data_IF_780082427841
#
_entry.id   IF_780082427841
#
_cell.length_a   1.000
_cell.length_b   1.000
_cell.length_c   1.000
_cell.angle_alpha   90.00
_cell.angle_beta   90.00
_cell.angle_gamma   90.00
#
_symmetry.space_group_name_H-M   'P 1'
#
loop_
_entity.id
_entity.type
_entity.pdbx_description
1 polymer ?
#
# COMPACT_ATOMS: atom_id res chain seq x y z
N UNK A 1 -1.43 7.22 -16.54
CA UNK A 1 -2.12 7.20 -17.54
C UNK A 1 -3.33 7.49 -16.21
N UNK A 2 -3.19 8.87 -16.20
CA UNK A 2 -4.69 8.53 -14.87
C UNK A 2 -6.33 8.38 -15.25
N UNK A 3 -6.89 7.61 -14.69
CA UNK A 3 -8.41 7.28 -14.72
C UNK A 3 -8.70 8.15 -14.21
N UNK A 4 -10.02 8.92 -15.05
CA UNK A 4 -10.51 10.32 -14.84
C UNK A 4 -12.07 9.10 -14.21
N UNK A 5 -11.83 10.21 -12.81
CA UNK A 5 -13.08 9.55 -11.98
C UNK A 5 -14.41 10.36 -12.22
N UNK A 6 -15.55 9.26 -12.58
CA UNK A 6 -16.60 9.79 -13.24
C UNK A 6 -17.66 9.83 -11.90
N UNK A 7 -18.70 10.45 -11.11
CA UNK A 7 -19.22 10.42 -10.04
C UNK A 7 -20.47 9.67 -10.52
N UNK A 8 -20.76 8.47 -9.93
CA UNK A 8 -22.19 7.34 -9.54
C UNK A 8 -23.23 7.97 -8.70
N UNK A 9 -23.97 8.45 -9.54
CA UNK A 9 -25.77 8.91 -8.71
C UNK A 9 -25.26 8.23 -7.08
N UNK A 10 -25.56 7.89 -6.25
CA UNK A 10 -25.77 7.80 -5.01
C UNK A 10 -27.38 7.65 -4.81
N UNK A 11 -27.60 6.56 -5.35
CA UNK A 11 -28.84 5.89 -4.48
C UNK A 11 -28.66 4.70 -3.81
N UNK A 12 -29.28 4.86 -2.60
CA UNK A 12 -29.39 3.29 -1.16
C UNK A 12 -28.22 3.56 -0.70
N UNK A 13 -28.45 3.12 0.69
CA UNK A 13 -27.14 3.30 1.91
C UNK A 13 -26.18 1.73 1.27
N UNK A 14 -26.07 1.33 0.40
CA UNK A 14 -25.22 0.24 -0.27
C UNK A 14 -24.54 0.93 -1.53
N UNK A 15 -24.78 1.99 -2.10
CA UNK A 15 -24.11 2.47 -2.96
C UNK A 15 -22.65 3.50 -2.27
N UNK A 16 -23.25 4.21 -1.25
CA UNK A 16 -22.50 5.17 -0.70
C UNK A 16 -21.28 4.47 -0.17
N UNK A 17 -21.70 3.53 0.39
CA UNK A 17 -20.54 2.95 1.04
C UNK A 17 -19.72 2.29 0.14
N UNK A 18 -20.07 1.63 -1.06
CA UNK A 18 -19.55 1.00 -1.76
C UNK A 18 -18.68 2.38 -2.71
N UNK A 19 -18.85 3.23 -2.69
CA UNK A 19 -18.29 4.25 -3.35
C UNK A 19 -16.99 5.25 -2.50
N UNK A 20 -17.38 5.09 -1.39
CA UNK A 20 -16.19 5.44 -0.05
C UNK A 20 -15.07 3.80 -0.24
N UNK A 21 -15.75 2.90 -0.38
CA UNK A 21 -14.85 1.99 -0.52
C UNK A 21 -13.74 2.05 -2.22
N UNK A 22 -14.35 2.40 -2.83
CA UNK A 22 -13.95 2.47 -4.31
C UNK A 22 -13.03 3.88 -3.86
N UNK A 23 -13.41 5.29 -3.37
CA UNK A 23 -12.85 6.33 -3.36
C UNK A 23 -10.99 5.96 -2.23
N UNK A 24 -11.63 5.29 -1.36
CA UNK A 24 -10.34 4.64 -0.25
C UNK A 24 -9.54 3.64 -1.03
N UNK A 25 -9.91 2.62 -1.79
CA UNK A 25 -8.85 2.24 -2.50
C UNK A 25 -8.41 2.86 -3.80
N UNK A 26 -8.67 3.78 -4.67
CA UNK A 26 -8.45 4.75 -5.40
C UNK A 26 -7.59 5.48 -5.00
N UNK A 27 -7.28 6.19 -3.52
CA UNK A 27 -6.59 7.17 -3.28
C UNK A 27 -5.35 6.50 -2.90
N UNK A 28 -4.13 6.11 -3.48
CA UNK A 28 -3.14 5.99 -3.02
C UNK A 28 -2.36 6.04 -1.76
N UNK A 29 -2.06 5.28 -0.81
CA UNK A 29 -2.30 5.65 0.98
C UNK A 29 -1.43 6.88 1.05
N UNK A 30 -0.24 7.21 0.87
CA UNK A 30 0.29 8.50 0.98
C UNK A 30 -0.28 9.14 0.19
N UNK A 31 -0.55 9.36 -1.01
CA UNK A 31 -1.48 10.20 -2.07
C UNK A 31 -2.72 10.91 -0.38
N UNK A 32 -3.04 10.43 0.35
CA UNK A 32 -4.41 10.59 1.46
C UNK A 32 -3.43 11.74 2.26
N UNK A 33 -2.15 11.79 2.14
CA UNK A 33 -1.79 13.43 2.78
C UNK A 33 -0.97 13.90 1.55
N UNK A 34 -0.24 13.78 0.86
CA UNK A 34 0.49 14.22 -0.45
C UNK A 34 -0.86 15.03 -1.13
N UNK A 35 -1.57 14.43 -1.49
CA UNK A 35 -2.83 15.02 -2.44
C UNK A 35 -3.87 15.46 -1.39
N UNK A 36 -3.68 15.55 -0.12
CA UNK A 36 -5.25 16.26 0.58
C UNK A 36 -4.93 17.72 -0.13
N UNK A 37 -6.56 17.76 -0.86
CA UNK A 37 -7.20 19.09 -0.75
C UNK A 37 -6.88 20.77 0.24
N UNK A 38 -7.10 20.40 1.37
CA UNK A 38 -6.71 21.27 2.12
C UNK A 38 -5.08 21.24 2.49
N UNK A 39 -4.34 20.54 2.40
CA UNK A 39 -2.71 20.91 2.36
C UNK A 39 -2.71 21.58 1.33
N UNK A 40 -2.83 21.16 0.12
CA UNK A 40 -2.21 21.94 -1.30
C UNK A 40 -3.26 23.30 -1.51
N UNK A 41 -4.01 23.49 -0.90
CA UNK A 41 -5.03 24.87 -1.04
C UNK A 41 -4.52 25.59 -0.23
N UNK A 42 -4.02 25.06 1.14
CA UNK A 42 -3.61 25.96 2.85
C UNK A 42 -4.72 26.23 2.70
N UNK A 43 -5.81 25.81 2.49
CA UNK A 43 -7.33 26.27 3.72
C UNK A 43 -7.60 25.25 4.76
N UNK A 44 -8.26 25.88 5.88
CA UNK A 44 -8.75 25.27 6.78
C UNK A 44 -9.81 24.01 6.39
N UNK A 45 -10.27 22.95 7.21
CA UNK A 45 -11.25 22.51 7.15
C UNK A 45 -12.65 22.63 6.93
N UNK A 46 -12.48 23.49 7.98
CA UNK A 46 -13.50 24.52 8.22
C UNK A 46 -13.76 25.53 7.29
N UNK A 47 -13.17 25.56 5.88
CA UNK A 47 -13.05 26.73 4.79
C UNK A 47 -14.67 26.88 4.19
N UNK A 48 -15.30 27.79 4.10
CA UNK A 48 -16.55 28.10 3.50
C UNK A 48 -16.72 27.44 2.10
N UNK A 49 -17.26 27.37 1.26
CA UNK A 49 -18.04 27.48 -0.17
C UNK A 49 -17.21 28.87 -1.01
N UNK A 50 -17.52 29.87 0.08
CA UNK A 50 -16.97 30.99 -0.38
C UNK A 50 -15.96 31.88 -0.54
N UNK A 51 -15.03 30.64 0.72
CA UNK A 51 -13.44 30.77 0.68
C UNK A 51 -12.75 29.81 -0.26
N UNK A 52 -13.23 28.68 -0.19
CA UNK A 52 -12.81 27.98 -2.09
C UNK A 52 -13.02 28.93 -2.61
N UNK A 53 -13.98 29.51 -3.33
CA UNK A 53 -14.02 30.62 -4.32
C UNK A 53 -13.09 31.60 -4.49
N UNK A 54 -13.11 32.26 -3.09
CA UNK A 54 -11.90 33.42 -3.17
C UNK A 54 -10.42 33.09 -3.36
N UNK A 55 -10.30 31.76 -2.90
CA UNK A 55 -8.89 31.18 -2.94
C UNK A 55 -8.60 30.70 -4.56
N UNK A 56 -9.54 29.95 -5.23
CA UNK A 56 -9.73 29.98 -6.85
C UNK A 56 -9.44 31.02 -7.75
N UNK A 57 -10.03 32.12 -7.14
CA UNK A 57 -9.93 33.81 -8.09
C UNK A 57 -8.55 34.08 -7.71
N UNK A 58 -8.05 34.05 -6.35
CA UNK A 58 -6.38 34.44 -6.25
C UNK A 58 -5.56 33.70 -6.93
N UNK A 59 -5.83 32.82 -7.03
CA UNK A 59 -4.92 31.57 -7.78
C UNK A 59 -4.53 32.00 -9.03
N UNK A 60 -6.25 32.09 -9.63
CA UNK A 60 -6.46 32.12 -11.49
C UNK A 60 -5.15 33.79 -11.68
N UNK A 61 -5.85 35.19 -10.44
CA UNK A 61 -5.27 35.98 -10.87
C UNK A 61 -3.72 36.24 -10.90
N UNK A 62 -2.91 35.31 -9.80
CA UNK A 62 -1.09 35.11 -9.81
C UNK A 62 -1.33 34.18 -11.20
N UNK A 63 -2.22 33.59 -11.81
CA UNK A 63 -1.67 32.83 -12.68
C UNK A 63 -1.70 33.42 -13.78
N UNK A 64 -2.30 34.21 -14.10
CA UNK A 64 -2.78 35.71 -15.21
C UNK A 64 -1.29 36.54 -15.23
N UNK A 65 -0.70 36.83 -13.79
CA UNK A 65 0.39 37.46 -13.65
C UNK A 65 1.27 36.91 -13.62
N UNK A 66 1.42 35.97 -14.24
CA UNK A 66 2.95 34.50 -14.36
C UNK A 66 3.45 34.62 -13.08
N UNK A 67 2.72 34.39 -11.87
CA UNK A 67 3.38 34.31 -10.62
C UNK A 67 3.54 32.74 -10.21
N UNK A 68 3.95 32.53 -8.88
CA UNK A 68 3.62 30.91 -8.49
C UNK A 68 3.10 31.56 -7.29
N UNK A 69 1.79 30.61 -6.71
CA UNK A 69 1.17 30.70 -5.66
C UNK A 69 1.59 30.36 -4.32
N UNK A 70 1.49 31.08 -2.98
CA UNK A 70 2.04 30.85 -1.72
C UNK A 70 0.95 30.46 -1.40
N UNK A 71 1.49 28.95 -0.77
CA UNK A 71 0.71 28.15 -0.06
C UNK A 71 1.28 28.45 1.27
N UNK A 72 -0.01 28.92 1.94
CA UNK A 72 0.44 29.41 3.51
C UNK A 72 -0.98 28.22 4.32
N UNK A 73 -0.16 27.59 5.36
CA UNK A 73 -1.06 26.20 6.26
C UNK A 73 -0.06 25.24 7.17
N UNK A 74 -0.46 24.40 7.69
CA UNK A 74 -0.20 23.43 8.73
C UNK A 74 0.60 22.68 7.39
N UNK A 75 2.26 22.43 7.65
CA UNK A 75 2.56 21.56 6.70
C UNK A 75 2.52 21.73 5.26
N UNK A 76 3.16 23.01 4.68
CA UNK A 76 2.59 22.77 2.96
C UNK A 76 4.01 22.22 2.28
N UNK A 77 3.47 21.33 1.12
CA UNK A 77 4.07 20.64 0.51
C UNK A 77 5.41 21.57 0.22
N UNK A 78 6.42 20.90 -0.48
CA UNK A 78 7.34 20.81 -0.54
C UNK A 78 8.06 19.89 -1.86
N UNK A 79 8.29 20.22 -3.00
CA UNK A 79 8.46 21.32 -2.92
C UNK A 79 7.06 21.51 -3.73
N UNK A 80 6.64 23.87 -3.55
CA UNK A 80 5.50 23.84 -3.29
C UNK A 80 4.56 23.26 -4.84
N UNK A 81 3.23 23.53 -4.52
CA UNK A 81 2.43 23.11 -6.04
C UNK A 81 2.38 24.43 -6.80
N UNK A 82 2.15 23.40 -8.11
CA UNK A 82 2.07 24.64 -9.17
C UNK A 82 0.18 25.10 -8.84
N UNK A 83 -0.02 26.08 -9.68
CA UNK A 83 -1.29 26.72 -10.24
C UNK A 83 -2.24 25.66 -10.36
N UNK A 84 -2.04 24.57 -11.29
CA UNK A 84 -3.67 23.93 -11.45
C UNK A 84 -3.12 22.45 -10.48
N UNK A 85 -1.93 22.66 -9.77
CA UNK A 85 -2.25 21.30 -8.79
C UNK A 85 -3.66 21.58 -7.42
N UNK A 86 -3.19 23.04 -7.66
CA UNK A 86 -4.22 23.95 -6.53
C UNK A 86 -5.45 24.27 -6.63
N UNK A 87 -6.09 24.22 -8.47
CA UNK A 87 -6.93 24.63 -8.79
C UNK A 87 -7.57 22.95 -9.21
N UNK A 88 -6.82 22.11 -9.01
CA UNK A 88 -7.31 20.91 -8.97
C UNK A 88 -7.46 19.91 -7.43
N UNK A 89 -7.09 20.73 -6.35
CA UNK A 89 -7.40 20.56 -4.91
C UNK A 89 -8.52 20.97 -4.73
N UNK A 90 -9.12 22.25 -4.87
CA UNK A 90 -10.11 23.31 -4.84
C UNK A 90 -11.23 22.66 -5.85
N UNK A 91 -11.45 21.94 -6.62
CA UNK A 91 -12.08 21.55 -7.33
C UNK A 91 -12.64 20.14 -6.95
N UNK A 92 -11.79 19.28 -6.21
CA UNK A 92 -11.97 18.17 -5.74
C UNK A 92 -12.38 18.28 -4.09
N UNK A 93 -12.89 19.71 -3.88
CA UNK A 93 -12.96 20.02 -2.59
C UNK A 93 -14.79 20.01 -2.58
N UNK A 94 -14.49 20.54 -4.13
CA UNK A 94 -16.39 20.46 -4.10
C UNK A 94 -17.18 19.29 -4.22
N UNK A 95 -16.38 17.79 -4.21
CA UNK A 95 -17.24 16.96 -3.90
C UNK A 95 -17.59 16.43 -2.61
N UNK A 96 -18.79 16.59 -2.14
CA UNK A 96 -18.42 16.31 -0.31
C UNK A 96 -17.77 15.31 0.06
N UNK A 97 -18.08 13.93 -0.57
CA UNK A 97 -17.59 12.77 0.46
C UNK A 97 -16.24 12.82 0.32
N UNK A 98 -15.60 13.20 -0.73
CA UNK A 98 -14.52 13.67 -0.97
C UNK A 98 -13.27 14.55 0.24
N UNK A 99 -14.30 15.67 -0.04
CA UNK A 99 -13.63 16.46 0.83
C UNK A 99 -14.42 16.03 2.18
N UNK A 100 -14.62 15.56 2.91
CA UNK A 100 -15.22 14.64 4.43
C UNK A 100 -13.66 13.38 4.51
N UNK A 101 -13.51 13.02 3.49
CA UNK A 101 -11.90 12.13 3.53
C UNK A 101 -10.65 12.84 3.22
N UNK A 102 -10.55 13.98 3.17
CA UNK A 102 -9.79 14.76 2.70
C UNK A 102 -9.77 15.61 3.91
N UNK A 103 -10.57 15.74 4.61
CA UNK A 103 -10.76 16.43 5.91
C UNK A 103 -10.65 15.58 7.48
N UNK A 104 -10.97 13.92 7.03
CA UNK A 104 -10.70 12.83 7.71
C UNK A 104 -8.93 13.17 8.49
N UNK A 105 -8.68 13.08 7.21
CA UNK A 105 -6.57 12.99 6.75
C UNK A 105 -5.90 13.91 7.16
N UNK A 106 -6.44 15.25 7.96
CA UNK A 106 -6.07 16.59 7.93
C UNK A 106 -6.21 16.74 9.34
N UNK A 107 -5.53 18.51 9.38
CA UNK A 107 -5.65 19.10 10.73
C UNK A 107 -7.14 19.44 11.24
N UNK A 108 -7.43 18.98 12.50
CA UNK A 108 -9.14 19.48 12.63
C UNK A 108 -8.82 20.68 13.81
N UNK A 109 -9.34 22.12 14.36
CA UNK A 109 -8.98 23.36 14.74
C UNK A 109 -10.16 22.75 15.50
N UNK A 110 -9.40 22.44 16.87
CA UNK A 110 -9.75 22.35 18.24
C UNK A 110 -9.89 23.51 19.16
N UNK A 111 -11.15 23.07 19.79
CA UNK A 111 -11.19 24.39 21.16
C UNK A 111 -10.86 23.53 22.30
N UNK A 112 -9.47 23.87 22.32
CA UNK A 112 -8.99 22.77 23.39
C UNK A 112 -8.05 23.71 24.11
N UNK A 113 -8.65 25.17 24.02
CA UNK A 113 -7.83 26.51 24.49
C UNK A 113 -9.36 27.66 24.74
N UNK A 114 -8.76 28.58 25.96
CA UNK A 114 -10.15 29.94 25.42
C UNK A 114 -9.49 30.54 24.31
N UNK A 115 -8.74 30.32 23.53
CA UNK A 115 -8.21 31.39 22.49
C UNK A 115 -8.43 30.50 21.04
N UNK A 116 -8.67 29.37 20.90
CA UNK A 116 -8.85 28.47 20.04
C UNK A 116 -7.64 27.40 20.18
N UNK A 117 -7.26 27.12 19.01
CA UNK A 117 -6.23 25.89 19.20
C UNK A 117 -4.21 26.40 18.46
N UNK A 118 -3.70 26.57 20.11
CA UNK A 118 -2.38 26.85 20.28
C UNK A 118 -1.64 26.17 19.37
N UNK A 119 -1.90 24.86 19.21
CA UNK A 119 -0.81 23.98 18.43
C UNK A 119 -0.65 24.05 17.21
N UNK A 120 -2.30 23.85 16.41
CA UNK A 120 -2.30 24.20 15.43
C UNK A 120 -2.21 25.97 14.76
N UNK A 121 -1.92 26.49 15.12
CA UNK A 121 -1.15 28.34 15.25
C UNK A 121 0.43 27.79 15.13
N UNK A 122 0.85 27.24 16.34
CA UNK A 122 2.12 26.92 16.34
C UNK A 122 2.55 26.23 14.79
N UNK A 123 1.76 24.89 14.84
CA UNK A 123 2.17 24.45 13.33
C UNK A 123 2.11 25.47 12.28
N UNK A 124 0.76 26.24 12.09
CA UNK A 124 1.21 26.90 11.19
C UNK A 124 2.10 28.17 10.71
N UNK A 125 2.52 28.46 12.21
CA UNK A 125 3.98 29.21 12.07
C UNK A 125 5.27 28.89 12.02
N UNK A 126 5.01 27.04 11.61
CA UNK A 126 6.29 26.27 11.13
C UNK A 126 6.85 25.45 12.34
N UNK A 127 6.15 25.59 13.38
CA UNK A 127 7.14 25.54 15.11
C UNK A 127 6.60 23.92 15.70
N UNK A 128 6.80 22.93 14.79
CA UNK A 128 5.93 21.25 14.41
C UNK A 128 6.15 21.14 16.29
N UNK A 129 7.45 21.16 16.55
CA UNK A 129 7.72 20.56 18.05
C UNK A 129 6.92 21.52 18.86
N UNK A 130 6.90 22.39 18.86
CA UNK A 130 5.62 23.56 19.52
C UNK A 130 4.48 22.76 19.66
N UNK A 131 3.82 22.20 18.39
CA UNK A 131 2.57 21.97 18.09
C UNK A 131 2.36 20.55 19.07
N UNK A 132 3.48 19.73 18.36
CA UNK A 132 3.40 17.99 18.91
C UNK A 132 3.56 18.39 20.20
N UNK A 133 4.33 19.16 21.12
CA UNK A 133 4.47 19.00 22.86
C UNK A 133 3.09 19.84 23.41
N UNK A 134 2.21 20.61 22.83
CA UNK A 134 0.89 21.13 22.96
C UNK A 134 0.17 20.22 23.03
N UNK A 135 -0.30 19.72 22.11
CA UNK A 135 -1.18 18.30 21.88
C UNK A 135 -0.64 17.09 22.63
N UNK A 136 0.28 16.53 22.35
CA UNK A 136 0.88 15.81 23.48
C UNK A 136 0.67 16.16 25.11
N UNK A 137 0.13 17.03 25.86
CA UNK A 137 -0.02 17.38 27.19
C UNK A 137 -1.53 17.49 27.19
N UNK A 138 -2.56 17.01 26.24
CA UNK A 138 -3.91 17.37 26.39
C UNK A 138 -4.43 15.96 25.76
N UNK A 139 -3.88 15.36 24.84
CA UNK A 139 -4.22 14.14 23.88
C UNK A 139 -5.12 12.93 24.56
N UNK A 140 -4.75 12.40 25.96
CA UNK A 140 -5.82 11.99 26.67
C UNK A 140 -7.35 12.79 26.93
N UNK A 141 -7.30 13.86 26.93
CA UNK A 141 -8.56 14.82 27.26
C UNK A 141 -9.38 15.10 25.82
N UNK A 142 -8.77 15.35 24.85
CA UNK A 142 -8.93 15.94 23.44
C UNK A 142 -8.90 15.26 22.36
N UNK A 143 -9.85 14.78 21.80
CA UNK A 143 -10.12 13.65 20.81
C UNK A 143 -9.60 14.57 19.36
N UNK A 144 -9.03 16.25 19.47
CA UNK A 144 -8.67 17.07 18.26
C UNK A 144 -7.24 16.67 18.64
N UNK A 145 -6.59 17.14 19.61
CA UNK A 145 -5.04 16.72 20.15
C UNK A 145 -4.60 15.42 19.39
N UNK A 146 -5.31 14.29 20.00
CA UNK A 146 -5.47 12.83 19.56
C UNK A 146 -5.33 12.82 18.05
N UNK A 147 -5.95 13.30 17.41
CA UNK A 147 -6.22 12.95 15.59
C UNK A 147 -5.19 13.77 15.25
N UNK A 148 -4.91 14.91 15.83
CA UNK A 148 -3.46 15.68 15.20
C UNK A 148 -2.50 15.39 15.43
N UNK A 149 -2.33 15.07 16.55
CA UNK A 149 -0.97 14.33 16.49
C UNK A 149 -1.08 12.79 16.03
N UNK A 150 -1.91 12.40 15.35
CA UNK A 150 -1.69 11.26 14.30
C UNK A 150 -1.72 11.61 13.28
N UNK A 151 -2.46 12.85 12.88
CA UNK A 151 -1.99 13.29 11.20
C UNK A 151 -0.58 13.60 11.49
N UNK A 152 -0.73 14.35 12.43
CA UNK A 152 1.38 14.95 12.13
C UNK A 152 2.23 14.22 11.85
N UNK A 153 1.98 13.03 12.77
CA UNK A 153 3.17 12.21 12.95
C UNK A 153 3.43 11.16 11.52
N UNK A 154 2.19 11.22 11.19
CA UNK A 154 1.86 10.40 9.72
C UNK A 154 2.27 10.95 8.66
N UNK A 155 1.89 12.18 8.31
CA UNK A 155 2.46 12.87 7.38
C UNK A 155 3.98 13.76 7.26
N UNK A 156 4.72 13.84 8.35
CA UNK A 156 5.75 13.87 8.69
C UNK A 156 6.96 12.84 7.74
N UNK A 157 6.15 11.46 8.85
CA UNK A 157 7.07 9.95 8.55
C UNK A 157 6.95 9.72 6.85
N UNK A 158 5.52 10.35 6.13
CA UNK A 158 5.65 9.75 4.86
C UNK A 158 7.08 10.85 4.07
N UNK A 159 6.44 12.26 4.33
CA UNK A 159 7.13 13.21 3.77
C UNK A 159 8.96 12.84 3.97
N UNK A 160 9.28 12.56 5.31
CA UNK A 160 10.82 12.03 5.48
C UNK A 160 11.34 11.05 4.35
N UNK A 161 10.17 9.72 4.34
CA UNK A 161 10.45 8.86 3.78
C UNK A 161 10.66 9.20 2.07
N UNK A 162 9.68 10.05 1.47
CA UNK A 162 9.95 10.39 -0.20
C UNK A 162 10.77 11.19 -0.58
N UNK A 163 11.27 11.90 0.72
CA UNK A 163 12.07 13.26 0.65
C UNK A 163 13.73 12.53 0.44
N UNK A 164 13.91 10.90 1.25
CA UNK A 164 15.24 10.60 1.45
C UNK A 164 14.85 9.09 1.15
N UNK A 165 14.63 8.44 -0.01
CA UNK A 165 14.11 7.33 -0.58
C UNK A 165 15.44 6.12 -0.06
N UNK A 166 16.54 6.72 -0.19
CA UNK A 166 17.93 6.41 -0.28
C UNK A 166 18.37 5.56 1.44
N UNK A 167 17.60 6.63 2.40
CA UNK A 167 18.33 6.50 4.00
C UNK A 167 17.44 5.02 4.24
N UNK A 168 18.43 4.25 4.66
CA UNK A 168 18.55 3.11 5.29
C UNK A 168 17.10 3.51 6.84
N UNK A 169 16.04 2.84 6.79
CA UNK A 169 15.53 2.54 7.94
C UNK A 169 16.01 1.36 9.18
N UNK A 170 16.35 1.85 10.08
CA UNK A 170 16.83 0.87 11.54
C UNK A 170 15.87 0.73 12.25
N UNK A 171 14.65 -0.22 12.33
CA UNK A 171 13.67 -0.27 13.13
C UNK A 171 12.70 0.49 12.76
N UNK A 172 11.70 0.54 13.56
CA UNK A 172 10.08 1.43 12.95
C UNK A 172 10.92 2.96 13.74
N UNK A 173 11.09 4.14 12.79
CA UNK A 173 11.21 5.58 12.83
C UNK A 173 10.26 5.84 13.97
N UNK A 174 10.80 6.64 14.79
CA UNK A 174 9.57 7.18 16.16
C UNK A 174 8.35 7.74 15.38
N UNK A 175 7.93 8.48 14.43
CA UNK A 175 7.30 8.88 13.76
C UNK A 175 6.77 8.23 12.93
N UNK A 176 6.96 7.07 12.74
CA UNK A 176 5.78 5.62 12.12
C UNK A 176 5.71 5.11 13.28
N UNK A 177 5.71 4.99 14.31
CA UNK A 177 5.53 4.20 15.59
C UNK A 177 4.39 5.43 16.22
N UNK A 178 4.48 6.05 16.73
CA UNK A 178 3.90 7.34 17.09
C UNK A 178 2.29 7.51 16.61
N UNK A 179 2.65 7.63 15.15
CA UNK A 179 1.91 7.88 13.97
C UNK A 179 0.53 6.90 14.00
N UNK A 180 0.85 5.38 14.20
CA UNK A 180 0.22 3.94 14.43
C UNK A 180 -0.72 3.98 15.66
N UNK A 181 0.21 4.23 16.79
CA UNK A 181 -0.13 4.48 18.39
C UNK A 181 -1.31 5.24 18.15
N UNK A 182 -1.14 6.71 18.23
CA UNK A 182 -1.89 7.74 17.92
C UNK A 182 -3.43 7.16 16.89
N UNK A 183 -3.15 6.63 16.03
CA UNK A 183 -4.07 6.36 15.31
C UNK A 183 -4.90 4.81 15.99
N UNK A 184 -4.55 4.55 16.41
CA UNK A 184 -5.13 2.94 16.64
C UNK A 184 -5.84 3.73 18.18
N UNK A 185 -5.24 4.30 18.60
CA UNK A 185 -6.42 4.98 20.19
C UNK A 185 -7.32 5.53 19.52
N UNK A 186 -7.19 6.82 18.38
CA UNK A 186 -8.38 7.29 18.19
C UNK A 186 -9.34 6.29 17.51
N UNK A 187 -9.08 5.04 16.70
CA UNK A 187 -10.08 4.28 16.20
C UNK A 187 -10.39 3.67 16.89
N UNK A 188 -10.35 3.37 18.07
CA UNK A 188 -10.79 2.83 19.34
C UNK A 188 -11.52 3.70 20.61
N UNK A 189 -11.62 5.13 20.19
CA UNK A 189 -12.27 6.03 20.93
C UNK A 189 -13.74 6.31 19.96
N UNK A 190 -14.27 6.12 21.07
CA UNK A 190 -15.90 6.80 20.70
C UNK A 190 -15.97 8.14 20.85
N UNK A 191 -15.37 8.73 21.06
CA UNK A 191 -15.80 10.05 21.54
C UNK A 191 -14.96 11.10 19.97
N UNK A 192 -13.29 10.37 19.61
CA UNK A 192 -13.40 10.54 18.27
C UNK A 192 -13.95 10.51 17.52
N UNK A 193 -14.85 9.31 17.23
CA UNK A 193 -15.21 9.23 16.58
C UNK A 193 -16.85 9.90 16.31
N UNK A 194 -17.10 10.37 17.81
CA UNK A 194 -18.65 11.08 17.72
C UNK A 194 -18.07 12.81 17.21
N UNK A 195 -16.89 13.43 17.35
CA UNK A 195 -16.42 14.81 16.98
C UNK A 195 -16.79 14.15 15.54
N UNK A 196 -15.76 13.46 14.72
CA UNK A 196 -16.27 13.30 13.41
C UNK A 196 -17.63 13.37 12.88
N UNK A 197 -18.16 12.25 13.36
CA UNK A 197 -20.00 12.22 13.06
C UNK A 197 -20.39 14.11 13.56
N UNK A 198 -20.40 14.56 14.48
CA UNK A 198 -20.55 16.15 13.89
C UNK A 198 -20.12 16.72 13.26
N UNK A 199 -19.11 16.65 13.04
CA UNK A 199 -18.41 17.31 11.93
C UNK A 199 -19.41 16.57 9.83
N UNK A 200 -19.59 15.63 10.05
CA UNK A 200 -20.04 15.29 8.82
C UNK A 200 -21.66 15.55 8.91
N UNK A 201 -22.12 15.75 10.22
CA UNK A 201 -23.58 16.45 10.24
C UNK A 201 -23.41 17.45 10.07
N UNK A 202 -22.35 18.70 10.66
CA UNK A 202 -22.45 20.08 9.99
C UNK A 202 -22.06 20.60 8.97
N UNK A 203 -21.29 19.23 7.72
CA UNK A 203 -21.36 19.59 6.38
C UNK A 203 -22.39 19.61 5.93
N UNK A 204 -23.74 19.07 6.29
CA UNK A 204 -24.89 19.23 5.55
C UNK A 204 -25.30 18.83 4.50
N UNK A 205 -24.35 18.09 4.37
CA UNK A 205 -24.91 17.65 2.47
C UNK A 205 -25.98 16.66 2.75
N UNK A 206 -27.03 16.58 1.97
CA UNK A 206 -28.10 15.60 2.04
C UNK A 206 -27.21 14.26 1.20
N UNK A 207 -27.45 12.88 1.84
CA UNK A 207 -26.81 11.78 1.25
C UNK A 207 -26.06 11.63 2.09
N UNK A 208 -25.26 12.82 3.09
CA UNK A 208 -24.35 12.18 3.90
C UNK A 208 -24.36 12.27 5.26
N UNK A 209 -24.46 11.14 6.12
CA UNK A 209 -24.94 10.82 7.67
C UNK A 209 -23.52 9.73 7.91
N UNK A 210 -24.31 8.92 9.30
CA UNK A 210 -23.61 8.04 10.02
C UNK A 210 -23.08 7.16 9.31
N UNK A 211 -23.76 6.60 8.06
CA UNK A 211 -22.79 5.68 7.20
C UNK A 211 -21.63 6.03 7.01
N UNK A 212 -21.48 7.25 6.74
CA UNK A 212 -19.67 7.78 6.67
C UNK A 212 -18.83 7.23 7.46
N UNK A 213 -19.49 7.73 8.48
CA UNK A 213 -18.53 7.57 9.69
C UNK A 213 -18.68 6.12 10.33
N UNK A 214 -19.57 5.34 10.35
CA UNK A 214 -19.47 3.56 10.35
C UNK A 214 -18.18 2.97 9.37
N UNK A 215 -18.58 3.23 8.25
CA UNK A 215 -17.91 2.94 6.89
C UNK A 215 -16.33 3.32 6.96
N UNK A 216 -15.88 5.00 7.46
CA UNK A 216 -14.79 5.20 7.95
C UNK A 216 -13.75 4.43 9.18
N UNK A 217 -14.59 4.41 10.12
CA UNK A 217 -14.17 3.45 11.01
C UNK A 217 -13.92 2.25 11.07
N UNK A 218 -15.15 1.29 10.21
CA UNK A 218 -14.43 -0.14 9.53
C UNK A 218 -13.21 -0.06 8.49
N UNK A 219 -12.76 1.22 8.05
CA UNK A 219 -12.08 0.93 6.89
C UNK A 219 -10.79 1.58 7.23
N UNK A 220 -10.60 2.37 8.42
CA UNK A 220 -9.33 2.80 8.97
C UNK A 220 -8.10 1.53 8.76
N UNK A 221 -8.25 0.98 9.43
CA UNK A 221 -7.28 -0.46 9.59
C UNK A 221 -6.72 -0.95 8.66
N UNK A 222 -7.68 -0.98 7.83
CA UNK A 222 -7.49 -1.32 6.22
C UNK A 222 -6.73 0.13 5.75
N UNK A 223 -6.73 0.91 4.97
CA UNK A 223 -6.49 2.10 4.88
C UNK A 223 -4.79 2.22 6.08
N UNK A 224 -4.67 2.65 7.43
CA UNK A 224 -3.51 2.21 7.97
C UNK A 224 -2.53 1.36 7.57
N UNK A 225 -3.28 0.07 7.60
CA UNK A 225 -1.99 -1.43 6.77
C UNK A 225 -1.61 -1.49 5.64
N UNK A 226 -2.52 -0.71 4.84
CA UNK A 226 -2.22 -0.67 3.45
C UNK A 226 -0.92 0.63 2.98
N UNK A 227 -0.63 2.14 3.78
CA UNK A 227 0.27 2.43 3.97
C UNK A 227 1.35 1.88 3.94
N UNK A 228 1.79 1.01 5.00
CA UNK A 228 3.13 1.08 4.60
C UNK A 228 2.97 -0.44 4.17
N UNK A 229 2.05 -1.56 3.35
CA UNK A 229 2.11 -2.38 2.88
C UNK A 229 2.42 -1.98 0.99
N UNK A 230 2.24 -0.69 0.85
CA UNK A 230 2.48 -0.12 -0.51
C UNK A 230 3.65 0.66 -0.15
N UNK A 231 4.57 0.96 0.68
CA UNK A 231 5.71 1.86 0.97
C UNK A 231 6.92 0.68 0.29
N UNK A 232 6.58 -0.49 1.18
CA UNK A 232 7.31 -1.52 1.26
C UNK A 232 7.33 -2.61 0.30
N UNK A 233 6.32 -2.85 -0.85
CA UNK A 233 5.95 -2.89 -1.82
C UNK A 233 7.00 -2.48 -3.02
N UNK A 234 6.83 -1.14 -3.06
CA UNK A 234 7.57 -0.03 -3.91
C UNK A 234 8.74 -0.23 -3.66
N UNK A 235 9.34 -0.09 -2.15
CA UNK A 235 11.13 -0.03 -1.66
C UNK A 235 11.54 -0.41 -2.37
N UNK A 236 11.35 -1.99 -3.08
CA UNK A 236 12.69 -2.96 -3.78
C UNK A 236 12.26 -2.57 -5.19
N UNK A 237 11.67 -1.85 -5.81
CA UNK A 237 11.47 -1.43 -6.93
C UNK A 237 12.55 -0.25 -7.50
N UNK A 238 12.60 0.56 -5.93
CA UNK A 238 13.09 1.83 -5.70
C UNK A 238 15.12 1.49 -5.22
N UNK A 239 15.21 0.45 -5.35
CA UNK A 239 16.12 -0.11 -4.78
C UNK A 239 16.68 0.18 -3.48
N UNK A 240 15.72 0.32 -2.67
CA UNK A 240 15.77 0.24 -1.35
C UNK A 240 16.39 -1.20 -0.48
N UNK A 241 17.02 -1.21 1.04
CA UNK A 241 17.63 -2.22 1.68
C UNK A 241 16.07 -2.94 1.68
N UNK A 242 16.43 -4.12 2.03
CA UNK A 242 15.53 -5.33 2.72
C UNK A 242 15.42 -4.75 3.97
N UNK A 243 16.13 -4.32 4.94
CA UNK A 243 15.38 -4.23 6.18
C UNK A 243 14.49 -2.90 6.17
N UNK A 244 15.11 -1.72 5.82
CA UNK A 244 14.41 -0.93 5.42
C UNK A 244 12.41 -1.45 4.88
N UNK A 245 12.55 -2.23 3.95
CA UNK A 245 11.31 -2.68 3.29
C UNK A 245 10.71 -3.68 4.70
N UNK A 246 11.33 -4.15 5.29
CA UNK A 246 11.19 -5.11 6.26
C UNK A 246 10.45 -4.51 7.99
N UNK A 247 10.84 -3.42 8.35
CA UNK A 247 10.23 -2.17 8.76
C UNK A 247 8.33 -2.39 8.42
N UNK A 248 8.73 -1.70 7.24
CA UNK A 248 7.31 -1.30 6.80
C UNK A 248 6.49 -2.36 6.75
N UNK A 249 6.63 -3.97 6.37
CA UNK A 249 6.31 -4.95 6.82
C UNK A 249 5.24 -5.27 7.95
N UNK A 250 6.35 -5.41 8.66
CA UNK A 250 6.04 -5.26 10.03
C UNK A 250 5.15 -4.43 10.61
N UNK A 251 5.15 -2.97 9.90
CA UNK A 251 3.90 -1.80 10.86
C UNK A 251 2.77 -2.17 9.92
N UNK A 252 2.80 -2.41 8.63
CA UNK A 252 1.52 -3.03 7.67
C UNK A 252 0.76 -4.30 8.60
N UNK A 253 1.73 -5.37 9.34
CA UNK A 253 0.83 -6.27 9.98
C UNK A 253 1.14 -6.28 11.69
N UNK A 254 0.84 -5.12 11.75
CA UNK A 254 0.51 -4.40 13.47
C UNK A 254 -0.35 -5.15 14.01
N UNK A 255 -0.48 -6.38 15.05
CA UNK A 255 -1.07 -7.01 15.73
C UNK A 255 -2.58 -6.17 16.71
N UNK A 256 -2.87 -5.09 16.63
CA UNK A 256 -3.49 -4.17 16.98
C UNK A 256 -4.62 -4.00 16.27
N UNK A 257 -4.34 -3.89 14.90
CA UNK A 257 -5.14 -4.08 13.51
C UNK A 257 -5.93 -5.84 13.48
N UNK A 258 -7.29 -5.74 13.11
CA UNK A 258 -7.97 -6.83 12.80
C UNK A 258 -7.25 -7.46 11.48
N UNK A 259 -6.77 -9.12 11.76
CA UNK A 259 -6.09 -10.01 11.07
C UNK A 259 -6.91 -10.25 9.91
N UNK A 260 -8.20 -10.21 9.55
CA UNK A 260 -8.90 -10.08 8.61
C UNK A 260 -8.42 -8.67 7.30
N UNK A 261 -8.45 -7.43 7.71
CA UNK A 261 -8.20 -6.35 7.26
C UNK A 261 -6.74 -6.31 7.17
N UNK A 262 -5.49 -7.09 7.96
CA UNK A 262 -3.99 -6.35 7.94
C UNK A 262 -4.28 -8.01 6.61
N UNK A 263 -4.43 -8.90 6.62
CA UNK A 263 -4.55 -10.16 5.51
C UNK A 263 -4.74 -9.37 4.35
N UNK A 264 -5.58 -8.82 4.27
CA UNK A 264 -6.44 -7.78 2.76
C UNK A 264 -5.39 -6.65 2.57
N UNK A 265 -4.67 -6.31 3.09
CA UNK A 265 -3.86 -4.95 2.70
C UNK A 265 -2.56 -5.37 2.20
N UNK A 266 -2.12 -6.40 2.67
CA UNK A 266 -0.58 -7.30 2.28
C UNK A 266 -1.03 -8.32 1.01
N UNK A 267 -2.07 -8.74 1.04
CA UNK A 267 -2.66 -8.98 -0.69
C UNK A 267 -2.22 -8.19 -1.46
N UNK A 268 -3.58 -7.04 -1.27
CA UNK A 268 -3.23 -6.03 -2.41
C UNK A 268 -2.08 -5.17 -2.96
N UNK A 269 -1.26 -5.30 -1.74
CA UNK A 269 0.24 -4.82 -2.15
C UNK A 269 1.17 -6.11 -2.70
N UNK A 270 1.07 -7.07 -2.54
CA UNK A 270 1.41 -8.21 -3.24
C UNK A 270 1.39 -8.48 -4.64
N UNK A 271 -0.12 -8.19 -5.15
CA UNK A 271 -0.99 -8.32 -6.09
C UNK A 271 0.00 -7.93 -7.29
N UNK A 272 0.53 -6.69 -7.44
CA UNK A 272 1.20 -6.56 -8.43
C UNK A 272 2.95 -7.49 -8.65
N UNK A 273 3.34 -7.70 -7.34
CA UNK A 273 4.69 -9.03 -7.86
C UNK A 273 3.88 -9.76 -8.14
N UNK A 274 2.93 -10.61 -7.84
CA UNK A 274 2.39 -11.79 -8.32
C UNK A 274 2.34 -11.76 -9.57
N UNK A 275 1.52 -10.97 -10.13
CA UNK A 275 0.94 -10.76 -11.80
C UNK A 275 2.42 -10.24 -12.41
N UNK A 276 3.38 -10.14 -11.97
CA UNK A 276 4.27 -9.78 -12.69
C UNK A 276 5.05 -11.28 -13.00
N UNK A 277 5.09 -12.23 -11.36
CA UNK A 277 5.59 -13.41 -11.50
C UNK A 277 5.04 -14.25 -12.58
N UNK A 278 3.38 -14.40 -12.77
CA UNK A 278 2.89 -15.03 -13.43
C UNK A 278 2.80 -14.24 -14.98
N UNK A 279 3.59 -13.46 -15.14
CA UNK A 279 3.66 -12.91 -16.24
C UNK A 279 5.19 -13.71 -16.94
N UNK A 280 6.37 -13.54 -16.04
CA UNK A 280 7.70 -14.83 -16.10
C UNK A 280 7.10 -15.99 -16.43
N UNK A 281 6.19 -16.83 -15.43
CA UNK A 281 6.26 -18.19 -15.66
C UNK A 281 5.53 -18.28 -16.78
N UNK A 282 4.45 -17.43 -17.26
CA UNK A 282 3.66 -17.80 -18.93
C UNK A 282 4.62 -17.70 -20.11
N UNK A 283 5.47 -16.76 -20.04
CA UNK A 283 6.36 -16.26 -20.92
C UNK A 283 7.11 -17.71 -20.99
N UNK A 284 8.02 -18.23 -20.27
CA UNK A 284 8.89 -19.24 -20.26
C UNK A 284 7.62 -20.84 -20.31
N UNK A 285 6.65 -20.68 -20.26
CA UNK A 285 5.75 -21.95 -20.87
C UNK A 285 5.35 -21.59 -22.54
N UNK A 286 5.30 -20.80 -22.37
CA UNK A 286 4.97 -20.13 -24.34
C UNK A 286 6.44 -20.66 -24.94
N UNK A 287 7.75 -20.35 -24.70
CA UNK A 287 8.79 -20.20 -25.19
C UNK A 287 9.29 -21.61 -25.42
N UNK A 288 9.09 -22.47 -24.17
CA UNK A 288 8.81 -24.09 -23.99
C UNK A 288 7.82 -24.93 -25.27
N UNK A 289 7.13 -24.25 -24.94
CA UNK A 289 5.77 -24.59 -25.95
C UNK A 289 5.94 -25.16 -27.77
N UNK A 290 6.93 -23.83 -27.76
CA UNK A 290 7.48 -23.34 -29.63
C UNK A 290 8.26 -24.68 -29.39
N UNK A 291 9.57 -24.37 -28.43
CA UNK A 291 10.77 -24.82 -28.29
C UNK A 291 10.84 -25.36 -27.57
N UNK A 292 11.36 -27.05 -27.21
CA UNK A 292 11.19 -27.60 -25.94
C UNK A 292 12.39 -27.61 -25.57
N UNK A 293 13.62 -27.42 -26.65
CA UNK A 293 14.60 -27.33 -26.55
C UNK A 293 15.32 -26.06 -25.71
N UNK A 294 14.48 -25.27 -26.01
CA UNK A 294 15.12 -23.61 -25.16
C UNK A 294 14.40 -23.62 -23.33
N UNK A 295 13.82 -24.25 -22.89
CA UNK A 295 13.43 -24.72 -21.47
C UNK A 295 14.25 -24.70 -20.72
N UNK A 296 15.80 -25.31 -20.53
CA UNK A 296 16.94 -25.05 -19.53
C UNK A 296 16.84 -23.34 -19.07
N UNK A 297 17.28 -22.60 -20.74
CA UNK A 297 17.35 -21.00 -20.70
C UNK A 297 15.92 -20.61 -20.54
N UNK A 298 15.01 -21.07 -20.66
CA UNK A 298 13.53 -20.50 -20.42
C UNK A 298 13.26 -20.46 -18.64
N UNK A 299 13.87 -21.52 -18.11
CA UNK A 299 13.82 -21.68 -16.81
C UNK A 299 14.74 -21.00 -15.90
N UNK A 300 16.21 -21.07 -16.67
CA UNK A 300 17.38 -20.15 -15.69
C UNK A 300 16.37 -18.55 -15.48
N UNK A 301 16.33 -18.27 -16.87
CA UNK A 301 15.53 -16.62 -16.86
C UNK A 301 14.36 -16.46 -15.76
N UNK A 302 13.59 -17.32 -15.49
CA UNK A 302 12.39 -17.00 -14.70
C UNK A 302 12.97 -17.52 -13.30
N UNK A 303 13.63 -18.38 -13.48
CA UNK A 303 14.42 -18.27 -11.58
C UNK A 303 15.30 -16.82 -11.35
N UNK A 304 15.81 -16.53 -11.94
CA UNK A 304 16.57 -15.29 -11.63
C UNK A 304 15.07 -14.26 -11.62
N UNK A 305 14.08 -13.86 -12.59
CA UNK A 305 13.47 -12.87 -12.47
C UNK A 305 12.59 -13.10 -11.04
N UNK A 306 11.96 -14.23 -11.20
CA UNK A 306 10.93 -14.94 -9.63
C UNK A 306 11.83 -14.11 -8.49
N UNK A 307 13.09 -14.74 -8.38
CA UNK A 307 13.94 -14.70 -7.20
C UNK A 307 13.70 -13.38 -6.22
N UNK A 308 13.91 -12.00 -6.95
CA UNK A 308 13.87 -10.85 -6.02
C UNK A 308 12.13 -10.65 -5.59
N UNK A 309 11.46 -10.92 -6.52
CA UNK A 309 9.87 -11.01 -5.82
C UNK A 309 9.45 -11.92 -5.28
N UNK A 310 10.13 -13.17 -5.13
CA UNK A 310 9.66 -14.22 -4.11
C UNK A 310 10.48 -14.08 -2.92
N UNK A 311 11.26 -13.51 -2.96
CA UNK A 311 12.35 -12.39 -1.44
C UNK A 311 11.10 -11.26 -1.28
N UNK A 312 10.53 -10.81 -1.57
CA UNK A 312 9.62 -9.69 -1.22
C UNK A 312 8.23 -10.35 -0.54
N UNK A 313 7.67 -11.26 -1.36
CA UNK A 313 6.55 -11.65 -0.92
C UNK A 313 6.45 -12.60 0.16
N UNK A 314 7.79 -13.20 0.81
CA UNK A 314 8.39 -13.57 1.94
C UNK A 314 8.23 -12.85 2.71
N UNK A 315 8.47 -11.51 2.63
CA UNK A 315 9.17 -10.54 3.97
C UNK A 315 7.76 -10.12 4.30
N UNK A 316 6.63 -10.39 3.39
CA UNK A 316 5.51 -9.72 3.40
C UNK A 316 5.00 -10.53 4.54
N UNK A 317 5.03 -11.22 4.97
CA UNK A 317 4.05 -12.56 5.66
C UNK A 317 2.96 -12.39 4.80
N UNK A 318 2.47 -12.32 3.79
CA UNK A 318 1.42 -12.41 3.41
C UNK A 318 0.81 -13.89 3.27
N UNK A 319 -0.66 -13.61 3.48
CA UNK A 319 -1.22 -15.14 3.63
C UNK A 319 -0.82 -16.75 2.92
N UNK A 320 -0.64 -16.08 1.16
CA UNK A 320 -0.67 -16.59 0.49
C UNK A 320 0.82 -16.54 0.03
N UNK A 321 1.78 -16.62 0.47
CA UNK A 321 3.28 -16.56 0.11
C UNK A 321 3.94 -17.67 -0.10
N UNK A 322 3.58 -18.50 0.94
CA UNK A 322 3.83 -20.29 -0.07
C UNK A 322 3.29 -20.60 -1.42
N UNK A 323 2.35 -20.50 -0.97
CA UNK A 323 1.18 -20.76 -2.76
C UNK A 323 1.83 -20.03 -3.77
N UNK A 324 2.19 -18.86 -3.67
CA UNK A 324 3.03 -17.98 -4.85
C UNK A 324 4.45 -18.75 -5.15
N UNK A 325 5.12 -19.02 -4.26
CA UNK A 325 6.35 -20.21 -4.21
C UNK A 325 6.05 -21.23 -4.86
N UNK A 326 5.05 -21.80 -4.56
CA UNK A 326 4.79 -23.14 -5.46
C UNK A 326 4.34 -23.00 -6.46
N UNK A 327 3.63 -21.74 -7.38
CA UNK A 327 3.09 -21.72 -8.35
C UNK A 327 4.77 -21.62 -9.57
N UNK A 328 5.55 -21.03 -8.98
CA UNK A 328 7.00 -20.45 -9.32
C UNK A 328 7.99 -22.34 -9.70
N UNK A 329 7.94 -23.13 -8.49
CA UNK A 329 8.32 -24.10 -8.45
C UNK A 329 7.14 -25.08 -9.37
N UNK A 330 5.80 -24.93 -9.40
CA UNK A 330 5.20 -26.15 -10.24
C UNK A 330 5.76 -25.78 -11.85
N UNK A 331 6.05 -24.38 -11.87
CA UNK A 331 6.05 -23.83 -13.40
C UNK A 331 7.46 -24.87 -13.72
N UNK A 332 8.45 -24.56 -12.85
CA UNK A 332 9.66 -24.97 -13.37
C UNK A 332 9.76 -26.78 -13.44
N UNK A 333 8.86 -27.39 -12.39
CA UNK A 333 8.26 -28.50 -12.90
C UNK A 333 8.11 -28.99 -14.69
N UNK A 334 7.12 -28.11 -15.13
CA UNK A 334 6.35 -28.45 -16.06
C UNK A 334 7.89 -27.98 -17.00
N UNK A 335 8.48 -27.16 -17.12
CA UNK A 335 9.42 -27.11 -17.91
C UNK A 335 10.37 -28.07 -17.92
N UNK A 336 10.94 -28.47 -16.79
CA UNK A 336 11.58 -29.72 -16.82
C UNK A 336 10.88 -30.99 -17.54
N UNK A 337 9.62 -31.22 -17.16
CA UNK A 337 8.98 -32.45 -17.98
C UNK A 337 9.35 -32.18 -19.42
N UNK A 338 8.64 -31.16 -19.69
CA UNK A 338 8.70 -31.12 -20.95
C UNK A 338 10.22 -31.06 -21.93
N UNK A 339 11.09 -30.33 -21.43
CA UNK A 339 12.38 -30.62 -21.57
C UNK A 339 12.93 -32.20 -22.11
N UNK A 340 13.02 -32.68 -21.04
CA UNK A 340 13.42 -34.23 -20.92
C UNK A 340 12.62 -35.08 -21.69
N UNK A 341 11.00 -35.21 -21.69
CA UNK A 341 10.59 -35.46 -23.05
C UNK A 341 10.96 -35.57 -24.65
N UNK A 342 11.48 -34.20 -24.41
CA UNK A 342 12.42 -33.89 -25.83
C UNK A 342 13.18 -34.07 -26.60
N UNK A 343 14.25 -34.83 -25.37
CA UNK A 343 15.64 -34.50 -24.73
C UNK A 343 16.85 -35.66 -24.68
N UNK A 344 15.85 -36.03 -23.43
CA UNK A 344 16.23 -37.19 -22.58
C UNK A 344 17.61 -36.86 -21.55
N UNK A 345 17.60 -35.81 -21.96
CA UNK A 345 18.79 -34.52 -21.13
C UNK A 345 18.37 -34.80 -19.51
N UNK A 346 19.18 -35.39 -19.27
CA UNK A 346 18.92 -35.87 -17.84
C UNK A 346 19.23 -34.88 -16.36
N UNK A 347 21.11 -34.22 -17.38
CA UNK A 347 21.45 -33.25 -16.63
C UNK A 347 20.89 -31.80 -16.60
N UNK A 348 20.63 -31.65 -17.78
CA UNK A 348 19.69 -30.20 -17.62
C UNK A 348 18.28 -30.42 -16.99
N UNK A 349 17.77 -31.70 -17.08
CA UNK A 349 16.90 -31.48 -16.43
C UNK A 349 17.00 -31.67 -14.77
N UNK A 350 18.07 -32.07 -14.25
CA UNK A 350 17.58 -32.26 -12.57
C UNK A 350 18.41 -30.68 -12.51
N UNK A 351 18.93 -29.60 -13.37
CA UNK A 351 19.21 -28.50 -12.70
C UNK A 351 17.93 -27.32 -12.87
N UNK A 352 16.81 -28.01 -13.79
CA UNK A 352 15.99 -26.97 -13.48
C UNK A 352 14.96 -27.48 -12.29
N UNK A 353 15.34 -28.78 -11.91
CA UNK A 353 14.14 -29.40 -11.08
C UNK A 353 15.05 -28.85 -9.18
N UNK A 354 16.65 -28.97 -9.47
CA UNK A 354 17.05 -28.44 -8.38
C UNK A 354 16.52 -26.54 -8.01
N UNK A 355 16.45 -25.62 -9.23
CA UNK A 355 15.96 -24.30 -8.94
C UNK A 355 14.29 -24.45 -8.87
N UNK A 356 13.58 -25.57 -9.19
CA UNK A 356 12.04 -25.70 -8.39
C UNK A 356 12.50 -26.20 -6.44
N UNK A 357 13.04 -26.87 -6.40
CA UNK A 357 13.47 -27.12 -5.29
C UNK A 357 13.73 -25.99 -4.19
N UNK A 358 14.49 -25.34 -4.80
CA UNK A 358 15.11 -24.18 -4.04
C UNK A 358 13.93 -23.19 -3.74
N UNK A 359 12.89 -23.21 -4.52
CA UNK A 359 11.81 -22.01 -4.96
C UNK A 359 10.43 -22.44 -4.03
N UNK A 360 10.28 -24.13 -3.74
CA UNK A 360 9.41 -24.67 -3.15
C UNK A 360 9.25 -24.25 -1.55
N UNK A 361 7.90 -24.27 -0.98
CA UNK A 361 7.75 -24.20 0.32
C UNK A 361 6.77 -25.08 0.82
N UNK A 362 4.90 -25.10 0.00
CA UNK A 362 4.46 -25.69 0.37
C UNK A 362 5.03 -27.66 0.91
N UNK A 363 4.24 -28.11 1.59
CA UNK A 363 4.42 -29.30 1.96
C UNK A 363 4.62 -30.62 0.82
N UNK A 364 3.69 -30.63 0.31
CA UNK A 364 3.16 -31.26 -1.06
C UNK A 364 3.95 -31.02 -2.49
N UNK A 365 3.95 -29.41 -2.76
CA UNK A 365 5.43 -29.50 -3.57
C UNK A 365 6.58 -29.43 -3.12
N UNK A 366 7.19 -29.41 -2.10
CA UNK A 366 8.58 -29.62 -1.33
C UNK A 366 8.75 -31.41 -1.74
N UNK A 367 7.31 -32.62 -1.29
CA UNK A 367 7.58 -33.55 -1.83
C UNK A 367 7.58 -34.05 -3.04
N UNK A 368 6.91 -33.22 -3.79
CA UNK A 368 7.15 -33.52 -5.07
C UNK A 368 8.03 -33.37 -6.16
N UNK A 369 8.71 -32.08 -5.44
CA UNK A 369 10.17 -31.62 -6.39
C UNK A 369 10.88 -32.35 -5.49
N UNK A 370 11.16 -33.18 -4.44
CA UNK A 370 12.27 -33.99 -3.57
C UNK A 370 12.25 -34.93 -4.59
N UNK A 371 11.17 -35.75 -4.52
CA UNK A 371 10.98 -37.64 -5.18
C UNK A 371 11.49 -37.15 -6.86
N UNK A 372 10.89 -36.32 -7.31
CA UNK A 372 11.11 -36.15 -8.88
C UNK A 372 13.35 -35.77 -9.04
N UNK A 373 13.92 -35.30 -8.31
CA UNK A 373 15.23 -34.71 -7.86
C UNK A 373 16.11 -35.86 -7.81
N UNK A 374 14.97 -36.72 -6.71
CA UNK A 374 16.00 -38.13 -6.55
C UNK A 374 15.49 -39.43 -7.74
N UNK A 375 14.87 -39.49 -7.90
CA UNK A 375 14.54 -40.09 -9.14
C UNK A 375 15.51 -39.39 -10.38
N UNK A 376 15.72 -38.57 -10.70
CA UNK A 376 16.78 -38.10 -11.69
C UNK A 376 18.17 -38.01 -11.18
N UNK A 377 18.65 -38.02 -10.16
CA UNK A 377 19.97 -38.45 -9.52
C UNK A 377 20.29 -40.02 -8.90
N UNK A 378 19.06 -40.61 -9.01
CA UNK A 378 19.30 -41.82 -8.92
C UNK A 378 19.59 -42.99 -10.71
N UNK A 379 18.84 -42.03 -11.63
CA UNK A 379 19.14 -42.73 -13.07
C UNK A 379 21.02 -42.03 -14.05
N UNK A 380 20.83 -40.90 -13.08
CA UNK A 380 22.42 -40.50 -13.24
C UNK A 380 23.27 -41.51 -12.72
N UNK A 381 23.15 -41.81 -11.36
CA UNK A 381 24.34 -42.87 -10.54
C UNK A 381 24.39 -44.19 -11.06
N UNK A 382 22.89 -44.76 -11.85
CA UNK A 382 22.83 -46.02 -12.01
C UNK A 382 23.22 -46.33 -13.49
N UNK A 383 22.65 -45.58 -14.43
CA UNK A 383 22.72 -45.48 -15.97
C UNK A 383 21.05 -45.75 -16.28
N UNK A 384 20.63 -45.83 -17.45
CA UNK A 384 19.00 -45.78 -18.16
C UNK A 384 18.69 -47.35 -17.82
N UNK A 385 19.62 -48.37 -17.77
CA UNK A 385 19.17 -49.32 -17.94
C UNK A 385 18.43 -50.07 -16.64
N UNK A 386 17.95 -49.45 -15.58
CA UNK A 386 17.33 -49.54 -14.64
C UNK A 386 15.94 -48.98 -14.34
N UNK A 387 14.83 -50.53 -14.93
CA UNK A 387 13.32 -50.14 -14.84
C UNK A 387 12.93 -49.76 -13.42
N UNK A 388 12.71 -48.39 -13.53
CA UNK A 388 12.77 -47.46 -12.52
C UNK A 388 10.89 -47.50 -12.75
N UNK A 389 10.33 -48.17 -11.85
CA UNK A 389 8.69 -47.63 -12.09
C UNK A 389 8.63 -46.32 -11.65
N UNK A 390 8.37 -45.19 -12.75
CA UNK A 390 7.90 -43.90 -12.84
C UNK A 390 6.53 -44.15 -12.08
N UNK A 391 6.47 -43.73 -10.97
CA UNK A 391 4.65 -43.46 -10.67
C UNK A 391 4.76 -42.58 -12.07
N UNK A 392 3.63 -42.30 -12.47
CA UNK A 392 2.87 -40.56 -13.47
C UNK A 392 3.81 -39.59 -12.65
N UNK A 393 4.35 -38.92 -13.32
CA UNK A 393 4.49 -37.79 -12.71
C UNK A 393 2.99 -36.97 -12.42
N UNK A 394 3.05 -36.88 -11.05
CA UNK A 394 1.43 -36.02 -10.76
C UNK A 394 0.90 -34.96 -11.20
N UNK A 395 1.04 -35.14 -12.61
CA UNK A 395 0.16 -33.96 -13.02
C UNK A 395 -1.57 -34.17 -13.49
N UNK A 396 -2.36 -34.92 -12.46
CA UNK A 396 -3.59 -34.90 -13.24
C UNK A 396 -4.33 -34.51 -11.72
N UNK A 397 -4.50 -32.88 -12.19
CA UNK A 397 -5.48 -32.36 -11.06
C UNK A 397 -5.01 -31.01 -10.74
#
# INVERSE_FOLDING_TARGET
MTAAYTPAMLSGNGGGAASLDTLLRSIGVPDLYLRNAFRISGLSVDAATGELRRRAQQVRAVQALGGAPATAGPLPPSPAPDLDAVLQALARLRDPLTRLVDEFFWFWPGKDGPDGDPGLDALTAGRVDDAENRWQRIESRSPYALHNLAVLNHVIAIDDELAQPQRKLVGAPRRWREAYRYWIDAWRSDEHWAVFGDRVRRAGHPGLGDWVVSTLRERLPLVLSSVNATIAADSMERGRDEESSQVHWRMAAHHHLPPQLRARALRAATDPLLSRIRTHGDRALAVTRENARAAPAAAERLHDQAAPLLRMVSLSSAPDADNIHDEVARTLLKLAFEYHRATDDWAATLQILRWAQNVARGRAMLQSVRENVQGVEFVLAHGTNVQVRYRKWGFDG
#
